data_IF_223668579538
#
_entry.id   IF_223668579538
#
_cell.length_a   1.000
_cell.length_b   1.000
_cell.length_c   1.000
_cell.angle_alpha   90.00
_cell.angle_beta   90.00
_cell.angle_gamma   90.00
#
_symmetry.space_group_name_H-M   'P 1'
#
loop_
_entity.id
_entity.type
_entity.pdbx_description
1 polymer ?
#
# COMPACT_ATOMS: atom_id res chain seq x y z
N UNK A 1 51.67 -13.80 -45.29
CA UNK A 1 51.15 -12.47 -44.58
C UNK A 1 49.63 -12.79 -44.33
N UNK A 2 49.54 -12.95 -43.22
CA UNK A 2 48.16 -13.97 -42.70
C UNK A 2 47.44 -12.73 -41.56
N UNK A 3 46.71 -11.84 -42.23
CA UNK A 3 45.54 -10.88 -41.52
C UNK A 3 44.43 -11.47 -40.54
N UNK A 4 44.77 -11.24 -39.50
CA UNK A 4 44.02 -11.78 -38.02
C UNK A 4 42.75 -10.89 -38.31
N UNK A 5 41.80 -10.95 -38.53
CA UNK A 5 40.36 -9.95 -38.26
C UNK A 5 40.24 -10.14 -36.87
N UNK A 6 40.21 -9.54 -36.08
CA UNK A 6 39.62 -9.71 -34.64
C UNK A 6 38.23 -8.69 -34.91
N UNK A 7 37.15 -9.61 -34.57
CA UNK A 7 35.58 -9.58 -34.30
C UNK A 7 35.37 -8.71 -32.87
N UNK A 8 35.10 -7.97 -32.96
CA UNK A 8 34.99 -7.19 -31.34
C UNK A 8 33.38 -7.44 -30.79
N UNK A 9 33.09 -8.25 -30.55
CA UNK A 9 31.53 -8.39 -30.03
C UNK A 9 31.03 -7.73 -29.08
N UNK A 10 30.54 -6.56 -29.14
CA UNK A 10 29.96 -5.27 -28.31
C UNK A 10 28.93 -5.89 -27.35
N UNK A 11 28.83 -6.82 -26.32
CA UNK A 11 27.91 -7.02 -25.45
C UNK A 11 26.86 -5.63 -24.95
N UNK A 12 26.06 -5.39 -25.83
CA UNK A 12 25.09 -4.50 -25.27
C UNK A 12 24.48 -4.92 -23.76
N UNK A 13 24.84 -4.65 -22.79
CA UNK A 13 23.96 -4.12 -21.47
C UNK A 13 22.92 -3.70 -21.85
N UNK A 14 21.87 -4.13 -21.94
CA UNK A 14 20.21 -3.85 -22.13
C UNK A 14 20.01 -3.56 -20.71
N UNK A 15 20.29 -2.19 -20.13
CA UNK A 15 19.76 -1.44 -18.78
C UNK A 15 18.31 -1.55 -18.85
N UNK A 16 17.65 -2.56 -18.49
CA UNK A 16 16.28 -2.30 -18.04
C UNK A 16 15.38 -1.56 -16.99
N UNK A 17 15.41 -0.42 -17.80
CA UNK A 17 15.07 0.86 -17.09
C UNK A 17 13.79 0.59 -16.56
N UNK A 18 13.47 0.09 -14.95
CA UNK A 18 13.00 0.27 -14.18
C UNK A 18 12.06 1.41 -14.14
N UNK A 19 10.62 1.88 -15.11
CA UNK A 19 10.14 3.17 -15.33
C UNK A 19 9.76 3.14 -13.84
N UNK A 20 9.92 4.43 -13.25
CA UNK A 20 9.60 4.80 -12.22
C UNK A 20 7.84 5.23 -12.36
N UNK A 21 7.05 4.65 -11.67
CA UNK A 21 5.81 4.73 -10.84
C UNK A 21 5.69 6.50 -10.64
N UNK A 22 4.61 6.65 -11.42
CA UNK A 22 4.70 7.90 -10.84
C UNK A 22 4.23 8.66 -9.46
N UNK A 23 4.90 9.26 -8.80
CA UNK A 23 4.26 9.63 -7.80
C UNK A 23 5.07 11.12 -7.27
N UNK A 24 4.57 12.06 -7.04
CA UNK A 24 4.26 13.10 -6.07
C UNK A 24 2.83 13.18 -6.31
N UNK A 25 1.93 13.03 -7.41
CA UNK A 25 0.61 13.25 -7.70
C UNK A 25 -0.74 12.75 -7.22
N UNK A 26 -0.50 11.28 -6.69
CA UNK A 26 -1.57 10.41 -6.41
C UNK A 26 -2.42 10.69 -5.28
N UNK A 27 -2.48 12.01 -4.55
CA UNK A 27 -3.02 12.54 -3.58
C UNK A 27 -3.25 13.42 -3.87
N UNK A 28 -2.96 14.41 -5.15
CA UNK A 28 -3.98 15.79 -6.26
C UNK A 28 -5.01 15.15 -6.37
N UNK A 29 -4.57 13.62 -7.59
CA UNK A 29 -5.15 13.12 -7.94
C UNK A 29 -6.41 12.90 -7.37
N UNK A 30 -6.15 11.80 -6.27
CA UNK A 30 -7.26 10.77 -5.63
C UNK A 30 -7.16 11.88 -3.62
N UNK A 31 -7.68 12.74 -3.19
CA UNK A 31 -7.38 13.59 -2.41
C UNK A 31 -8.15 12.54 -1.46
N UNK A 32 -9.71 12.23 -1.75
CA UNK A 32 -9.82 11.64 -0.91
C UNK A 32 -10.32 10.23 -0.63
N UNK A 33 -10.53 9.29 0.09
CA UNK A 33 -10.28 7.56 0.10
C UNK A 33 -12.20 7.41 -0.43
N UNK A 34 -12.14 6.90 -1.56
CA UNK A 34 -13.62 6.76 -2.05
C UNK A 34 -14.63 5.48 -1.26
N UNK A 35 -13.97 4.65 -0.28
CA UNK A 35 -14.83 3.93 0.81
C UNK A 35 -15.01 4.16 1.73
N UNK A 36 -14.10 5.19 1.98
CA UNK A 36 -14.60 6.10 3.58
C UNK A 36 -14.30 7.11 3.82
N UNK A 37 -14.07 7.92 2.84
CA UNK A 37 -14.30 9.45 2.21
C UNK A 37 -13.15 10.38 3.49
N UNK A 38 -11.87 9.30 3.99
CA UNK A 38 -10.55 10.21 4.65
C UNK A 38 -10.00 11.01 3.71
N UNK A 39 -9.56 11.97 4.31
CA UNK A 39 -8.34 12.86 3.52
C UNK A 39 -6.95 11.74 3.68
N UNK A 40 -6.92 11.54 2.04
CA UNK A 40 -5.35 10.62 1.78
C UNK A 40 -4.19 11.45 2.20
N UNK A 41 -3.98 12.56 2.01
CA UNK A 41 -3.04 14.01 2.50
C UNK A 41 -2.81 13.19 4.74
N UNK A 42 -3.88 13.48 4.88
CA UNK A 42 -3.99 13.06 6.20
C UNK A 42 -3.15 11.73 6.56
N UNK A 43 -3.72 10.60 6.10
CA UNK A 43 -3.24 9.66 5.80
C UNK A 43 -2.35 9.00 5.15
N UNK A 44 -1.28 9.78 4.71
CA UNK A 44 -0.43 9.64 3.46
C UNK A 44 0.44 8.46 4.16
N UNK A 45 0.19 8.29 5.07
CA UNK A 45 2.01 6.66 5.57
C UNK A 45 1.14 6.09 5.51
N UNK A 46 -0.34 5.40 5.27
CA UNK A 46 -1.03 4.06 5.03
C UNK A 46 -1.88 3.81 3.72
N UNK A 47 -1.60 5.33 2.68
CA UNK A 47 -2.31 5.56 1.68
C UNK A 47 -2.01 4.20 0.71
N UNK A 48 -2.68 4.05 -0.40
CA UNK A 48 -2.58 2.92 -1.58
C UNK A 48 -3.20 3.52 -2.87
N UNK A 49 -2.74 2.92 -3.44
CA UNK A 49 -2.95 3.37 -5.12
C UNK A 49 -2.77 2.18 -5.75
N UNK A 50 -4.24 1.71 -6.28
CA UNK A 50 -4.55 0.84 -7.29
C UNK A 50 -4.86 1.36 -8.66
N UNK A 51 -3.32 0.87 -9.37
CA UNK A 51 -3.89 0.82 -10.79
C UNK A 51 -4.48 -0.17 -11.45
N UNK A 52 -6.04 -0.07 -12.30
CA UNK A 52 -6.24 -0.29 -13.15
C UNK A 52 -5.91 -0.21 -14.14
N UNK A 53 -6.59 -1.25 -15.41
CA UNK A 53 -6.60 -1.29 -16.84
C UNK A 53 -7.47 0.47 -17.16
N UNK A 54 -8.40 0.74 -16.75
CA UNK A 54 -9.08 1.75 -17.12
C UNK A 54 -8.96 3.25 -16.44
N UNK A 55 -7.70 3.33 -15.50
CA UNK A 55 -7.21 4.29 -14.16
C UNK A 55 -7.10 3.76 -13.27
N UNK A 56 -6.94 4.53 -12.20
CA UNK A 56 -6.18 4.62 -10.81
C UNK A 56 -7.19 4.54 -9.84
N UNK A 57 -7.19 4.42 -8.19
CA UNK A 57 -8.02 4.71 -7.25
C UNK A 57 -6.96 4.50 -5.89
N UNK A 58 -7.14 5.69 -5.68
CA UNK A 58 -6.60 5.81 -4.04
C UNK A 58 -7.30 5.89 -3.12
N UNK A 59 -7.06 4.58 -2.23
CA UNK A 59 -7.57 4.42 -1.23
C UNK A 59 -6.48 4.70 0.21
N UNK A 60 -7.06 5.24 1.24
CA UNK A 60 -6.41 5.92 2.61
C UNK A 60 -5.46 4.76 3.40
N UNK A 61 -5.83 3.54 3.35
CA UNK A 61 -5.08 1.79 3.54
C UNK A 61 -5.41 0.65 2.75
N UNK A 62 -4.39 0.12 3.41
CA UNK A 62 -4.65 -1.57 2.92
C UNK A 62 -6.20 -2.48 3.26
N UNK A 63 -6.32 -1.36 4.08
CA UNK A 63 -8.19 -1.76 4.59
C UNK A 63 -9.30 -1.49 2.77
N UNK A 64 -9.09 -0.28 2.79
CA UNK A 64 -10.22 -0.03 1.96
C UNK A 64 -9.60 -0.43 0.50
N UNK A 65 -8.47 -0.68 0.30
CA UNK A 65 -8.24 -1.60 -0.90
C UNK A 65 -8.32 -2.23 -1.36
N UNK A 66 -8.49 -3.05 0.73
CA UNK A 66 -9.14 -4.72 0.19
C UNK A 66 -10.43 -4.91 -0.23
N UNK A 67 -10.83 -3.72 0.03
CA UNK A 67 -12.81 -3.49 -0.39
C UNK A 67 -12.77 -3.12 -1.56
N UNK A 68 -11.88 -2.42 -2.25
CA UNK A 68 -12.10 -1.90 -3.08
C UNK A 68 -11.88 -3.06 -4.43
N UNK A 69 -10.80 -3.84 -4.23
CA UNK A 69 -10.90 -4.96 -5.16
C UNK A 69 -11.84 -6.34 -4.88
N UNK A 70 -12.53 -6.57 -3.95
CA UNK A 70 -13.41 -7.21 -3.64
C UNK A 70 -14.50 -6.47 -4.65
N UNK A 71 -15.21 -5.26 -4.17
CA UNK A 71 -16.39 -5.20 -5.45
C UNK A 71 -15.94 -4.71 -6.93
N UNK A 72 -14.61 -4.36 -7.33
CA UNK A 72 -14.20 -3.77 -8.43
C UNK A 72 -13.56 -5.50 -9.08
N UNK A 73 -13.61 -6.71 -8.56
CA UNK A 73 -13.33 -7.93 -9.10
C UNK A 73 -13.44 -8.31 -10.25
N UNK A 74 -14.05 -7.36 -11.54
CA UNK A 74 -14.18 -7.47 -12.87
C UNK A 74 -13.45 -7.13 -13.56
N UNK A 75 -12.35 -5.72 -12.48
CA UNK A 75 -11.61 -4.93 -13.71
C UNK A 75 -9.79 -5.92 -13.36
N UNK A 76 -9.25 -5.01 -14.62
CA UNK A 76 -7.94 -6.37 -14.17
C UNK A 76 -7.05 -5.00 -13.84
N UNK A 77 -6.12 -5.82 -12.61
CA UNK A 77 -5.56 -4.75 -11.84
C UNK A 77 -3.83 -4.58 -12.54
N UNK A 78 -2.99 -4.02 -13.19
CA UNK A 78 -2.17 -3.78 -13.50
C UNK A 78 -1.09 -3.41 -12.15
N UNK A 79 -1.18 -3.08 -11.40
CA UNK A 79 -0.24 -2.44 -9.96
C UNK A 79 -0.80 -1.82 -9.13
N UNK A 80 -0.60 -2.61 -7.91
CA UNK A 80 -0.59 -1.83 -6.27
C UNK A 80 0.26 -1.28 -5.81
N UNK A 81 0.64 -0.27 -5.63
CA UNK A 81 1.36 0.77 -4.85
C UNK A 81 0.93 0.64 -2.90
N UNK A 82 1.65 0.69 -2.29
CA UNK A 82 1.56 1.51 -1.03
C UNK A 82 2.64 2.11 -0.40
N UNK A 83 2.20 3.16 0.13
CA UNK A 83 2.93 4.24 1.23
C UNK A 83 4.29 3.90 1.88
N UNK A 84 5.11 4.02 1.86
CA UNK A 84 6.30 3.96 2.59
C UNK A 84 5.91 4.67 3.71
N UNK A 85 6.12 3.83 4.71
CA UNK A 85 5.27 4.17 6.41
C UNK A 85 6.15 5.39 6.89
N UNK A 86 7.61 5.66 6.40
CA UNK A 86 8.11 6.63 7.06
C UNK A 86 8.99 7.74 6.13
N UNK A 87 8.96 7.74 5.00
CA UNK A 87 9.11 7.86 3.85
C UNK A 87 7.67 8.69 3.07
N UNK A 88 6.74 8.04 3.40
CA UNK A 88 5.55 8.46 2.66
C UNK A 88 5.28 8.38 0.71
N UNK A 89 6.68 8.21 0.31
CA UNK A 89 6.51 7.50 -0.85
C UNK A 89 6.07 6.46 -1.23
N UNK A 90 5.57 6.53 -2.55
CA UNK A 90 4.13 5.01 -3.48
C UNK A 90 5.75 3.84 -4.00
N UNK A 91 5.24 2.96 -3.03
CA UNK A 91 6.57 1.75 -3.36
C UNK A 91 5.50 0.52 -4.14
N UNK A 92 5.81 -0.50 -5.25
CA UNK A 92 5.34 -1.44 -5.40
C UNK A 92 5.00 -2.23 -3.93
N UNK A 93 3.33 -2.97 -3.77
CA UNK A 93 3.18 -3.16 -2.34
C UNK A 93 4.05 -4.33 -2.41
N UNK A 94 3.77 -5.24 -3.70
CA UNK A 94 4.86 -6.91 -3.65
C UNK A 94 6.15 -7.13 -3.32
N UNK A 95 6.61 -5.60 -3.73
CA UNK A 95 8.07 -5.30 -3.36
C UNK A 95 8.32 -4.63 -2.09
N UNK A 96 7.61 -4.10 -1.57
CA UNK A 96 7.54 -3.91 0.00
C UNK A 96 8.01 -4.74 1.12
N UNK A 97 8.20 -4.47 2.32
CA UNK A 97 8.52 -4.86 3.64
C UNK A 97 7.53 -4.62 4.02
N UNK A 98 6.42 -5.69 4.40
CA UNK A 98 4.92 -5.40 5.57
C UNK A 98 5.15 -5.55 7.31
N UNK A 99 4.94 -4.85 7.78
CA UNK A 99 4.85 -5.01 9.06
C UNK A 99 3.45 -4.97 9.75
N UNK A 100 2.74 -6.61 10.31
CA UNK A 100 1.48 -6.50 10.74
C UNK A 100 1.18 -6.93 12.06
N UNK A 101 0.53 -6.03 12.56
CA UNK A 101 -0.01 -6.31 14.67
C UNK A 101 1.31 -4.48 14.57
N UNK A 102 1.23 -5.06 16.16
CA UNK A 102 2.24 -3.83 16.65
C UNK A 102 1.19 -2.58 17.82
N UNK A 103 2.00 -2.08 18.55
CA UNK A 103 1.18 -1.23 19.50
C UNK A 103 0.93 0.04 18.65
N UNK A 104 1.17 0.59 17.50
CA UNK A 104 0.51 1.27 16.41
C UNK A 104 -1.27 0.95 16.21
N UNK A 105 -2.06 2.17 16.10
CA UNK A 105 -3.22 2.25 15.98
C UNK A 105 -3.52 1.94 13.78
N UNK A 106 -3.80 0.98 13.60
CA UNK A 106 -3.97 1.09 12.22
C UNK A 106 -4.92 1.45 11.73
N UNK A 107 -5.09 2.21 10.47
CA UNK A 107 -5.82 3.12 9.82
C UNK A 107 -6.88 2.37 9.26
N UNK A 108 -8.31 1.98 9.65
CA UNK A 108 -9.40 1.37 9.56
C UNK A 108 -9.13 0.31 9.56
N UNK A 109 -8.62 -0.49 10.54
CA UNK A 109 -7.97 -1.51 11.29
C UNK A 109 -7.99 -1.71 12.53
N UNK A 110 -8.30 -2.46 13.07
CA UNK A 110 -7.10 -2.33 14.93
C UNK A 110 -5.87 -3.53 14.48
N UNK A 111 -5.97 -4.26 13.55
CA UNK A 111 -4.47 -4.90 13.87
C UNK A 111 -3.74 -4.24 12.17
N UNK A 112 -2.90 -2.99 12.64
CA UNK A 112 -2.12 -2.51 11.89
C UNK A 112 -1.37 -3.24 10.46
N UNK A 113 -1.63 -2.26 9.57
CA UNK A 113 -0.51 -3.41 8.23
C UNK A 113 0.29 -1.89 7.64
N UNK A 114 1.44 -1.98 8.31
CA UNK A 114 2.55 -0.75 7.39
C UNK A 114 3.32 -1.36 6.08
N UNK A 115 3.44 -0.30 4.92
CA UNK A 115 4.69 -1.45 4.22
C UNK A 115 5.98 0.10 4.09
N UNK A 116 7.05 -0.57 4.16
CA UNK A 116 8.00 0.03 4.36
C UNK A 116 9.20 -0.61 3.20
N UNK A 117 9.75 0.48 2.61
CA UNK A 117 10.68 0.45 1.02
C UNK A 117 12.07 -0.39 1.06
N UNK A 118 12.35 -0.16 2.67
CA UNK A 118 13.71 -0.54 2.58
C UNK A 118 13.39 -1.63 4.20
N UNK A 119 13.89 -2.91 4.38
CA UNK A 119 13.96 -3.98 5.19
C UNK A 119 14.57 -3.24 6.66
N UNK A 120 15.63 -2.29 6.70
CA UNK A 120 16.02 -1.91 7.81
C UNK A 120 15.08 -0.86 8.27
N UNK A 121 14.08 0.02 7.63
CA UNK A 121 12.98 0.52 8.30
C UNK A 121 12.33 -0.24 8.78
N UNK A 122 11.50 -0.59 8.60
CA UNK A 122 10.56 -1.76 8.98
C UNK A 122 11.32 -2.57 10.90
N UNK A 123 12.32 -3.47 10.14
CA UNK A 123 13.27 -3.88 11.12
C UNK A 123 13.17 -2.86 12.29
N UNK A 124 13.44 -1.94 12.35
CA UNK A 124 13.70 -0.16 13.10
C UNK A 124 12.01 -0.32 13.89
N UNK A 125 11.16 -0.14 13.23
CA UNK A 125 9.91 -0.34 13.15
C UNK A 125 9.31 -1.53 14.26
N UNK A 126 9.93 -2.59 13.84
CA UNK A 126 9.65 -3.53 14.89
C UNK A 126 9.90 -3.59 15.88
N UNK A 127 11.20 -3.49 16.50
CA UNK A 127 12.04 -2.93 17.70
C UNK A 127 11.26 -2.11 18.24
N UNK A 128 10.66 -0.95 18.02
CA UNK A 128 10.06 0.22 18.66
C UNK A 128 8.51 -0.34 18.86
N UNK A 129 7.90 -0.76 18.05
CA UNK A 129 6.40 -0.46 18.33
C UNK A 129 6.07 -2.04 18.22
N UNK A 130 6.79 -3.03 18.26
CA UNK A 130 6.72 -4.69 18.03
C UNK A 130 6.01 -4.81 16.48
N UNK A 131 5.05 -5.78 15.98
CA UNK A 131 4.58 -6.28 15.13
C UNK A 131 5.70 -7.54 14.45
N UNK A 132 4.85 -8.17 13.37
CA UNK A 132 5.82 -9.03 12.62
C UNK A 132 6.37 -9.03 11.18
N UNK A 133 7.55 -8.81 10.93
CA UNK A 133 7.82 -8.83 9.38
C UNK A 133 6.96 -9.96 8.31
N UNK A 134 6.23 -9.23 7.46
CA UNK A 134 5.70 -10.04 6.58
C UNK A 134 5.70 -9.72 4.93
N UNK A 135 4.66 -9.98 4.38
CA UNK A 135 5.42 -9.83 2.67
C UNK A 135 3.67 -9.35 2.29
N UNK A 136 3.43 -8.84 1.34
CA UNK A 136 2.20 -8.23 1.14
C UNK A 136 1.30 -9.40 1.10
N UNK A 137 0.97 -10.16 0.16
CA UNK A 137 0.23 -11.61 0.31
C UNK A 137 -0.33 -11.77 1.39
N UNK A 138 0.75 -11.70 2.64
CA UNK A 138 -0.08 -12.18 4.09
C UNK A 138 -0.78 -10.88 4.16
N UNK A 139 -0.28 -9.91 4.35
CA UNK A 139 -0.97 -8.61 4.82
C UNK A 139 -2.41 -8.57 3.89
N UNK A 140 -2.34 -8.59 2.37
CA UNK A 140 -3.64 -8.61 2.13
C UNK A 140 -4.79 -10.09 3.00
N UNK A 141 -4.24 -10.76 3.29
CA UNK A 141 -4.78 -12.33 3.53
C UNK A 141 -5.53 -11.83 5.18
N UNK A 142 -4.18 -10.91 6.05
CA UNK A 142 -4.80 -10.56 7.19
C UNK A 142 -5.81 -9.51 7.10
N UNK A 143 -6.03 -8.66 6.17
CA UNK A 143 -6.46 -7.71 5.73
C UNK A 143 -8.12 -8.17 5.89
N UNK A 144 -8.14 -9.24 4.59
CA UNK A 144 -9.81 -9.75 4.80
C UNK A 144 -10.01 -10.86 5.93
N UNK A 145 -9.05 -11.23 6.29
CA UNK A 145 -9.39 -12.05 7.91
C UNK A 145 -10.43 -11.13 9.20
N UNK A 146 -9.86 -9.86 9.13
CA UNK A 146 -10.01 -8.71 9.77
C UNK A 146 -10.95 -7.94 9.34
N UNK A 147 -11.45 -8.46 8.52
CA UNK A 147 -12.59 -6.96 7.62
C UNK A 147 -13.68 -7.23 8.39
N UNK A 148 -14.50 -8.43 9.31
CA UNK A 148 -16.00 -8.58 10.17
C UNK A 148 -15.67 -7.38 11.10
N UNK A 149 -14.76 -8.29 11.96
CA UNK A 149 -14.74 -7.21 13.08
C UNK A 149 -13.92 -5.58 12.93
N UNK A 150 -12.94 -5.03 11.80
CA UNK A 150 -13.15 -3.91 12.07
C UNK A 150 -14.19 -3.01 11.12
N UNK A 151 -15.13 -3.95 10.15
CA UNK A 151 -16.73 -3.44 10.13
C UNK A 151 -17.49 -2.79 11.17
N UNK A 152 -17.09 -4.14 11.88
CA UNK A 152 -18.02 -3.82 13.16
C UNK A 152 -17.49 -2.81 13.68
N UNK A 153 -16.29 -2.57 14.63
CA UNK A 153 -15.69 -1.57 15.37
C UNK A 153 -16.24 -0.22 14.66
N UNK A 154 -15.79 0.02 13.27
CA UNK A 154 -16.03 1.32 12.24
C UNK A 154 -17.63 1.51 12.65
N UNK A 155 -18.58 0.85 12.77
CA UNK A 155 -20.06 1.06 13.00
C UNK A 155 -20.57 1.15 14.09
N UNK A 156 -20.07 0.60 15.53
CA UNK A 156 -19.80 1.07 16.92
C UNK A 156 -19.58 2.47 17.38
N UNK A 157 -18.63 2.62 16.70
CA UNK A 157 -17.45 4.15 16.61
C UNK A 157 -18.74 4.79 16.23
N UNK A 158 -19.79 4.88 14.45
CA UNK A 158 -20.31 6.13 14.58
C UNK A 158 -21.49 5.70 14.71
N UNK A 159 -22.30 4.72 15.35
CA UNK A 159 -23.25 4.67 16.48
C UNK A 159 -22.99 5.79 17.83
N UNK A 160 -21.90 5.62 18.52
CA UNK A 160 -21.91 6.25 19.58
C UNK A 160 -21.72 7.96 19.63
N UNK A 161 -20.81 7.79 18.22
CA UNK A 161 -20.47 9.88 18.04
C UNK A 161 -22.29 9.81 17.67
N UNK A 162 -23.14 9.85 17.10
CA UNK A 162 -24.29 10.00 16.83
C UNK A 162 -25.37 10.23 17.95
N UNK A 163 -25.61 9.02 19.28
CA UNK A 163 -25.73 9.45 20.07
C UNK A 163 -25.22 10.18 21.12
N UNK A 164 -24.01 10.94 20.60
CA UNK A 164 -23.38 11.46 21.83
C UNK A 164 -24.05 13.05 21.20
N UNK A 165 -24.32 13.58 19.83
CA UNK A 165 -24.48 14.40 19.16
C UNK A 165 -25.62 14.96 19.31
N UNK A 166 -26.90 14.04 20.01
CA UNK A 166 -28.16 13.64 19.80
C UNK A 166 -28.45 13.83 21.33
N UNK A 167 -27.73 14.19 22.56
CA UNK A 167 -27.82 14.67 23.65
C UNK A 167 -27.29 15.86 24.26
#
# INVERSE_FOLDING_TARGET
MKSAVFVVMLAGCFLIGATPYPSPNDVRSHPECPICGMDRHQYAHSRMLIDYQEGSVGTCSIHCMGVDIAVNRHKTVRGILAADYAGKQLVPAKAAFWVIGGDRSGVMTNRAKWAFGKREDAEAFIREHGGKLSVFDDAIKATFEDMYADIKAVRDRAQKRKARAER
#
